data_IF_135493612296
#
_entry.id   IF_135493612296
#
_cell.length_a   1.000
_cell.length_b   1.000
_cell.length_c   1.000
_cell.angle_alpha   90.00
_cell.angle_beta   90.00
_cell.angle_gamma   90.00
#
_symmetry.space_group_name_H-M   'P 1'
#
loop_
_entity.id
_entity.type
_entity.pdbx_description
1 polymer ?
#
# COMPACT_ATOMS: atom_id res chain seq x y z
N UNK A 1 -5.67 -16.42 2.53
CA UNK A 1 -5.57 -14.66 2.92
C UNK A 1 -4.39 -13.96 2.43
N UNK A 2 -3.23 -14.83 2.26
CA UNK A 2 -1.89 -14.42 1.82
C UNK A 2 -1.85 -13.85 0.49
N UNK A 3 -2.58 -14.43 -0.63
CA UNK A 3 -2.38 -14.02 -2.05
C UNK A 3 -3.02 -12.34 -2.17
N UNK A 4 -3.89 -12.46 -1.52
CA UNK A 4 -4.73 -10.72 -1.71
C UNK A 4 -3.54 -9.76 -0.46
N UNK A 5 -3.17 -10.08 0.10
CA UNK A 5 -1.69 -9.08 1.18
C UNK A 5 -0.72 -8.72 -0.34
N UNK A 6 -0.22 -10.03 -0.23
CA UNK A 6 0.62 -10.11 -1.77
C UNK A 6 0.25 -9.35 -2.60
N UNK A 7 -1.03 -9.50 -3.39
CA UNK A 7 -1.08 -8.07 -4.42
C UNK A 7 -1.63 -7.09 -4.00
N UNK A 8 -1.98 -6.24 -2.73
CA UNK A 8 -1.43 -5.26 -2.29
C UNK A 8 -0.50 -4.44 -2.30
N UNK A 9 0.22 -5.16 -1.75
CA UNK A 9 1.68 -5.28 -1.97
C UNK A 9 2.28 -4.74 -2.75
N UNK A 10 2.02 -5.57 -4.21
CA UNK A 10 2.71 -5.40 -5.48
C UNK A 10 2.28 -4.87 -5.82
N UNK A 11 0.59 -4.13 -5.47
CA UNK A 11 -0.05 -2.80 -6.07
C UNK A 11 0.90 -1.82 -5.70
N UNK A 12 0.95 -1.58 -4.93
CA UNK A 12 1.62 0.05 -3.99
C UNK A 12 3.37 -0.07 -4.75
N UNK A 13 3.93 -1.12 -4.48
CA UNK A 13 5.31 -1.44 -5.06
C UNK A 13 5.26 -0.86 -6.54
N UNK A 14 4.34 -1.34 -7.42
CA UNK A 14 4.16 -1.09 -9.14
C UNK A 14 3.96 0.34 -9.10
N UNK A 15 2.95 0.76 -8.55
CA UNK A 15 2.36 2.23 -8.63
C UNK A 15 3.61 3.33 -8.15
N UNK A 16 4.32 2.93 -6.85
CA UNK A 16 4.91 3.46 -6.13
C UNK A 16 6.43 3.97 -7.05
N UNK A 17 6.84 3.00 -8.27
CA UNK A 17 8.05 3.21 -8.89
C UNK A 17 7.74 3.92 -10.16
N UNK A 18 6.25 3.84 -10.61
CA UNK A 18 6.11 5.04 -11.56
C UNK A 18 5.46 6.58 -11.39
N UNK A 19 6.82 6.92 -11.67
CA UNK A 19 6.97 8.55 -11.43
C UNK A 19 5.61 9.55 -11.66
N UNK A 20 5.18 9.20 -13.14
CA UNK A 20 3.96 10.10 -13.05
C UNK A 20 2.82 9.56 -12.07
N UNK A 21 2.33 8.55 -11.58
CA UNK A 21 1.48 8.31 -10.44
C UNK A 21 2.18 8.55 -8.79
N UNK A 22 3.65 8.17 -8.85
CA UNK A 22 3.72 8.36 -7.70
C UNK A 22 3.96 9.87 -6.89
N UNK A 23 3.97 10.79 -7.73
CA UNK A 23 3.60 12.27 -7.30
C UNK A 23 2.30 12.52 -6.35
N UNK A 24 1.52 11.81 -6.39
CA UNK A 24 0.32 12.04 -5.40
C UNK A 24 0.29 11.08 -4.25
N UNK A 25 1.17 10.81 -3.90
CA UNK A 25 0.72 9.59 -2.85
C UNK A 25 -0.15 9.02 -2.24
N UNK A 26 -1.02 10.37 -1.90
CA UNK A 26 -2.08 10.44 -1.05
C UNK A 26 -3.13 9.52 -2.04
N UNK A 27 -2.87 10.17 -3.50
CA UNK A 27 -4.14 9.07 -4.12
C UNK A 27 -3.58 8.14 -4.71
N UNK A 28 -2.63 7.92 -4.53
CA UNK A 28 -2.18 6.16 -4.71
C UNK A 28 -2.37 5.94 -3.55
N UNK A 29 -2.45 5.56 -2.34
CA UNK A 29 -3.18 5.19 -1.41
C UNK A 29 -4.34 5.06 -1.08
N UNK A 30 -5.47 6.03 -1.82
CA UNK A 30 -6.83 5.87 -1.51
C UNK A 30 -6.95 4.68 -2.40
N UNK A 31 -6.45 4.79 -3.51
CA UNK A 31 -6.84 3.79 -5.33
C UNK A 31 -6.32 2.74 -4.68
N UNK A 32 -5.03 2.42 -4.13
CA UNK A 32 -5.09 1.12 -2.89
C UNK A 32 -5.78 0.63 -2.21
N UNK A 33 -6.43 1.40 -1.41
CA UNK A 33 -7.25 0.98 -0.44
C UNK A 33 -8.59 0.18 -1.25
N UNK A 34 -9.23 1.37 -2.11
CA UNK A 34 -10.53 0.34 -3.19
C UNK A 34 -9.74 -0.33 -4.02
N UNK A 35 -8.44 -0.55 -4.36
CA UNK A 35 -8.07 -2.14 -4.91
C UNK A 35 -8.01 -3.20 -3.53
N UNK A 36 -7.57 -2.86 -2.23
CA UNK A 36 -7.99 -3.88 -1.41
C UNK A 36 -9.19 -4.10 -0.83
N UNK A 37 -10.31 -3.20 -1.07
CA UNK A 37 -11.36 -3.40 -0.92
C UNK A 37 -12.45 -4.18 -1.92
N UNK A 38 -12.12 -3.95 -3.20
CA UNK A 38 -12.80 -4.94 -4.38
C UNK A 38 -11.94 -6.14 -4.28
N UNK A 39 -10.86 -6.47 -3.97
CA UNK A 39 -10.68 -8.01 -3.77
C UNK A 39 -10.91 -8.58 -2.44
N UNK A 40 -12.41 -7.60 -1.09
CA UNK A 40 -12.82 -8.14 -0.47
C UNK A 40 -11.86 -7.94 0.62
N UNK A 41 -10.64 -7.10 0.89
CA UNK A 41 -10.61 -6.92 2.18
C UNK A 41 -11.21 -5.71 2.65
N UNK A 42 -11.90 -5.79 3.73
CA UNK A 42 -13.02 -4.75 4.39
C UNK A 42 -11.79 -3.81 5.18
N UNK A 43 -10.32 -3.90 5.58
CA UNK A 43 -9.34 -3.71 6.08
C UNK A 43 -8.30 -4.07 5.27
N UNK A 44 -7.61 -2.75 5.11
CA UNK A 44 -6.23 -2.86 4.04
C UNK A 44 -5.44 -3.38 4.97
N UNK A 45 -4.49 -4.69 4.32
CA UNK A 45 -3.10 -5.27 5.13
C UNK A 45 -2.45 -4.21 5.71
N UNK A 46 -2.02 -4.49 7.04
CA UNK A 46 -1.07 -4.22 7.21
C UNK A 46 0.48 -4.32 6.98
N UNK A 47 1.40 -3.32 6.56
CA UNK A 47 2.43 -3.19 5.61
C UNK A 47 3.72 -2.92 6.64
N UNK A 48 4.49 -3.47 6.45
CA UNK A 48 6.22 -3.42 7.58
C UNK A 48 6.91 -1.96 7.68
N UNK A 49 7.08 -0.86 8.37
CA UNK A 49 7.67 0.07 8.00
C UNK A 49 8.60 0.54 6.87
N UNK A 50 9.40 -0.87 7.19
CA UNK A 50 10.90 -1.23 5.76
C UNK A 50 10.15 -0.97 4.71
N UNK A 51 9.08 -1.74 4.49
CA UNK A 51 8.98 -1.98 3.36
C UNK A 51 8.17 -0.38 2.45
N UNK A 52 7.36 0.27 3.54
CA UNK A 52 6.95 1.05 3.39
C UNK A 52 7.89 2.52 3.28
N UNK A 53 9.26 2.63 3.89
CA UNK A 53 9.99 3.56 3.77
C UNK A 53 10.94 3.18 2.24
N UNK A 54 11.16 1.98 2.06
CA UNK A 54 11.58 1.73 0.51
C UNK A 54 10.57 1.61 -0.72
N UNK A 55 9.45 1.88 -0.44
CA UNK A 55 8.28 2.84 -1.32
C UNK A 55 8.30 4.09 -1.38
N UNK A 56 8.79 4.57 -0.86
CA UNK A 56 8.35 6.23 -0.39
C UNK A 56 6.62 6.73 0.41
N UNK A 57 6.76 5.69 0.69
CA UNK A 57 5.02 5.69 1.47
C UNK A 57 4.84 6.29 2.96
N UNK A 58 6.33 6.02 3.79
CA UNK A 58 6.58 6.15 5.03
C UNK A 58 5.87 7.43 5.64
N UNK A 59 4.81 7.52 6.67
CA UNK A 59 4.33 8.29 7.18
C UNK A 59 3.05 9.35 6.06
N UNK A 60 2.76 7.85 5.03
CA UNK A 60 1.49 9.00 3.93
C UNK A 60 0.36 7.98 5.03
N UNK A 61 -0.72 8.85 5.05
CA UNK A 61 -2.17 8.84 5.66
C UNK A 61 -2.89 7.82 5.49
N UNK A 62 -3.45 6.57 5.49
CA UNK A 62 -4.88 6.07 5.02
C UNK A 62 -4.01 4.57 4.73
N UNK A 63 -2.57 4.49 5.13
CA UNK A 63 -1.82 2.82 5.03
C UNK A 63 -1.53 2.62 6.89
N UNK A 64 -1.79 1.11 6.95
CA UNK A 64 -1.55 0.54 8.20
C UNK A 64 0.15 -0.40 8.42
N UNK A 65 0.24 0.34 9.52
CA UNK A 65 1.94 -0.04 9.88
C UNK A 65 1.58 -1.57 10.39
N UNK A 66 2.29 -2.47 10.11
CA UNK A 66 2.32 -3.69 11.00
C UNK A 66 3.45 -3.39 11.78
N UNK A 67 2.77 -4.17 12.99
CA UNK A 67 3.75 -3.90 14.40
C UNK A 67 5.30 -4.43 13.94
N UNK A 68 6.49 -3.47 14.50
CA UNK A 68 7.80 -3.86 14.42
C UNK A 68 7.91 -5.34 14.90
N UNK A 69 7.98 -6.83 13.88
CA UNK A 69 8.65 -7.83 14.85
C UNK A 69 10.54 -7.73 15.15
#
# INVERSE_FOLDING_TARGET
MKNKEAAYQAWLGYYTSQKKIARDTTRLVELANEFSRSMGLSIPPAIPVNVLDKMGLKNVPGLRVAPGS
#
